data_IF_260926986350
#
_entry.id   IF_260926986350
#
_cell.length_a   1.000
_cell.length_b   1.000
_cell.length_c   1.000
_cell.angle_alpha   90.00
_cell.angle_beta   90.00
_cell.angle_gamma   90.00
#
_symmetry.space_group_name_H-M   'P 1'
#
loop_
_entity.id
_entity.type
_entity.pdbx_description
1 polymer ?
#
# COMPACT_ATOMS: atom_id res chain seq x y z
N UNK A 1 -15.72 -15.83 3.81
CA UNK A 1 -14.99 -16.21 1.96
C UNK A 1 -13.50 -14.79 2.56
N UNK A 2 -12.61 -15.32 1.98
CA UNK A 2 -11.53 -14.26 2.27
C UNK A 2 -11.59 -13.12 1.44
N UNK A 3 -10.95 -12.51 1.32
CA UNK A 3 -10.60 -10.86 0.49
C UNK A 3 -10.21 -11.42 -0.94
N UNK A 4 -10.60 -10.73 -1.88
CA UNK A 4 -9.18 -10.72 -3.25
C UNK A 4 -9.20 -9.40 -3.76
N UNK A 5 -8.07 -9.96 -4.42
CA UNK A 5 -7.12 -9.18 -5.56
C UNK A 5 -7.46 -9.15 -7.13
N UNK A 6 -8.70 -7.63 -7.55
CA UNK A 6 -8.77 -8.03 -8.69
C UNK A 6 -7.23 -6.85 -9.44
N UNK A 7 -6.81 -7.39 -10.55
CA UNK A 7 -5.82 -7.22 -11.67
C UNK A 7 -6.46 -6.04 -12.33
N UNK A 8 -6.41 -4.85 -12.54
CA UNK A 8 -7.10 -3.85 -13.42
C UNK A 8 -5.78 -2.90 -14.00
N UNK A 9 -5.27 -4.07 -14.47
CA UNK A 9 -3.84 -3.17 -15.14
C UNK A 9 -3.81 -2.93 -16.10
N UNK A 10 -3.50 -1.86 -16.95
CA UNK A 10 -3.71 -1.70 -18.10
C UNK A 10 -2.09 -1.38 -19.29
N UNK A 11 -2.04 -2.00 -19.90
CA UNK A 11 -0.53 -1.85 -20.17
C UNK A 11 0.43 -2.27 -19.40
N UNK A 12 1.37 -0.88 -19.31
CA UNK A 12 2.51 -0.87 -18.70
C UNK A 12 1.97 0.10 -17.02
N UNK A 13 0.87 -0.27 -16.83
CA UNK A 13 0.08 0.41 -15.74
C UNK A 13 0.07 -0.29 -14.64
N UNK A 14 0.48 -0.97 -13.79
CA UNK A 14 0.03 -2.34 -12.80
C UNK A 14 -0.96 -1.34 -11.85
N UNK A 15 -1.65 -2.16 -11.88
CA UNK A 15 -2.77 -1.10 -10.83
C UNK A 15 -4.15 -2.98 -9.98
N UNK A 16 -3.89 -2.56 -9.03
CA UNK A 16 -4.54 -3.68 -8.14
C UNK A 16 -5.52 -3.41 -7.17
N UNK A 17 -6.78 -3.47 -7.13
CA UNK A 17 -7.70 -3.51 -6.41
C UNK A 17 -7.92 -4.49 -5.46
N UNK A 18 -8.03 -4.01 -3.89
CA UNK A 18 -8.20 -4.81 -3.22
C UNK A 18 -9.95 -4.99 -2.67
N UNK A 19 -10.77 -5.95 -3.09
CA UNK A 19 -11.97 -6.22 -2.70
C UNK A 19 -12.15 -7.29 -1.07
N UNK A 20 -12.38 -6.45 -0.39
CA UNK A 20 -12.52 -6.94 1.34
C UNK A 20 -14.16 -7.88 1.62
N UNK A 21 -13.91 -9.23 1.67
CA UNK A 21 -15.09 -10.15 2.00
C UNK A 21 -16.34 -9.50 2.71
N UNK A 22 -17.66 -9.91 2.60
CA UNK A 22 -18.85 -9.05 2.77
C UNK A 22 -18.44 -9.10 4.67
N UNK A 23 -17.61 -10.05 5.33
CA UNK A 23 -17.87 -9.91 6.59
C UNK A 23 -16.64 -10.03 6.75
N UNK A 24 -16.11 -8.23 7.40
CA UNK A 24 -15.27 -7.95 7.56
C UNK A 24 -14.47 -7.44 9.18
N UNK A 25 -14.21 -8.57 9.96
CA UNK A 25 -13.89 -7.79 11.33
C UNK A 25 -12.30 -7.79 11.87
N UNK A 26 -12.13 -7.46 13.01
CA UNK A 26 -10.49 -7.02 13.50
C UNK A 26 -9.82 -8.40 12.80
N UNK A 27 -10.74 -9.21 13.80
CA UNK A 27 -9.40 -10.74 13.76
C UNK A 27 -9.42 -10.88 12.10
N UNK A 28 -10.54 -11.35 10.96
CA UNK A 28 -10.24 -11.58 9.51
C UNK A 28 -9.56 -10.29 8.89
N UNK A 29 -9.40 -9.12 9.41
CA UNK A 29 -8.18 -7.96 8.84
C UNK A 29 -6.72 -8.57 9.37
N UNK A 30 -6.43 -8.96 10.74
CA UNK A 30 -5.12 -9.18 11.60
C UNK A 30 -4.50 -10.44 10.69
N UNK A 31 -6.11 -11.37 10.25
CA UNK A 31 -5.78 -12.75 9.79
C UNK A 31 -5.03 -12.65 8.17
N UNK A 32 -5.78 -11.66 7.36
CA UNK A 32 -5.52 -11.47 6.26
C UNK A 32 -4.11 -10.76 6.40
N UNK A 33 -3.97 -9.70 6.88
CA UNK A 33 -2.44 -9.02 6.88
C UNK A 33 -1.46 -9.23 7.57
N UNK A 34 -1.46 -10.56 8.88
CA UNK A 34 -0.30 -10.95 8.93
C UNK A 34 -0.40 -12.26 7.58
N UNK A 35 -0.72 -12.82 6.71
CA UNK A 35 -0.34 -13.63 5.84
C UNK A 35 0.00 -12.77 4.53
N UNK A 36 -0.29 -11.67 4.26
CA UNK A 36 -0.21 -10.01 3.61
C UNK A 36 1.75 -10.02 3.74
N UNK A 37 1.75 -9.66 5.03
CA UNK A 37 3.03 -8.64 5.55
C UNK A 37 3.72 -10.25 5.79
N UNK A 38 3.62 -11.91 6.16
CA UNK A 38 4.86 -12.42 5.73
C UNK A 38 5.13 -12.71 4.25
N UNK A 39 3.95 -12.76 3.53
CA UNK A 39 4.32 -12.82 1.86
C UNK A 39 5.43 -11.21 1.35
N UNK A 40 5.13 -10.08 1.31
CA UNK A 40 5.78 -9.23 1.65
C UNK A 40 6.96 -9.52 2.14
N UNK A 41 7.41 -9.71 3.46
CA UNK A 41 9.13 -9.95 3.84
C UNK A 41 9.67 -11.35 3.34
N UNK A 42 9.13 -11.88 2.37
CA UNK A 42 9.76 -13.31 2.11
C UNK A 42 10.86 -13.40 0.96
N UNK A 43 11.76 -13.61 1.11
CA UNK A 43 13.17 -12.87 -0.13
C UNK A 43 12.58 -13.62 -1.82
N UNK A 44 11.77 -14.68 -1.62
CA UNK A 44 11.49 -15.36 -2.86
C UNK A 44 10.37 -15.06 -3.67
N UNK A 45 10.81 -14.09 -5.09
CA UNK A 45 10.55 -13.15 -6.13
C UNK A 45 8.99 -14.73 -7.00
N UNK A 46 8.91 -15.80 -6.60
CA UNK A 46 8.00 -16.58 -7.04
C UNK A 46 6.35 -15.58 -6.80
N UNK A 47 6.14 -14.71 -8.31
CA UNK A 47 4.71 -13.97 -7.79
C UNK A 47 3.72 -15.22 -8.63
N UNK A 48 2.50 -15.44 -8.14
CA UNK A 48 1.27 -15.66 -8.87
C UNK A 48 0.46 -14.42 -9.21
N UNK A 49 -0.71 -14.96 -10.19
CA UNK A 49 -1.51 -13.81 -10.42
C UNK A 49 -2.29 -13.83 -9.12
N UNK A 50 -2.49 -14.15 -8.12
CA UNK A 50 -2.85 -13.79 -7.02
C UNK A 50 -1.99 -12.77 -6.14
N UNK A 51 -0.96 -12.80 -6.73
CA UNK A 51 0.03 -11.95 -5.31
C UNK A 51 0.78 -10.92 -5.98
N UNK A 52 0.65 -10.98 -7.59
CA UNK A 52 1.92 -9.79 -8.64
C UNK A 52 1.63 -8.75 -7.77
N UNK A 53 0.72 -8.15 -7.05
CA UNK A 53 0.57 -6.78 -6.05
C UNK A 53 1.70 -7.04 -5.76
N UNK A 54 2.58 -7.85 -4.84
CA UNK A 54 3.42 -7.83 -3.81
C UNK A 54 4.83 -7.27 -4.60
N UNK A 55 4.89 -7.82 -5.96
CA UNK A 55 6.14 -7.53 -6.79
C UNK A 55 5.79 -5.75 -6.74
N UNK A 56 4.82 -4.89 -7.00
CA UNK A 56 4.74 -3.22 -6.96
C UNK A 56 5.30 -2.81 -5.02
N UNK A 57 4.83 -3.49 -4.47
CA UNK A 57 5.31 -3.32 -3.09
C UNK A 57 6.68 -3.16 -2.99
N UNK A 58 7.41 -4.44 -3.58
CA UNK A 58 8.82 -4.70 -2.89
C UNK A 58 9.54 -3.39 -3.81
N UNK A 59 8.99 -2.48 -5.19
CA UNK A 59 9.51 -1.81 -6.19
C UNK A 59 9.67 -0.77 -4.82
N UNK A 60 8.76 -0.24 -3.88
CA UNK A 60 8.48 0.96 -3.26
C UNK A 60 9.84 1.03 -2.22
N UNK A 61 10.16 2.99 -1.81
CA UNK A 61 11.29 2.54 -0.62
C UNK A 61 10.67 1.64 0.46
N UNK A 62 12.12 1.72 0.64
CA UNK A 62 12.28 0.58 2.48
C UNK A 62 11.45 1.37 3.10
N UNK A 63 12.07 2.68 3.64
CA UNK A 63 10.70 3.20 4.66
C UNK A 63 9.31 3.25 4.87
N UNK A 64 9.08 3.65 3.58
CA UNK A 64 7.38 3.43 2.77
C UNK A 64 6.79 2.29 3.69
N UNK A 65 7.77 1.01 2.79
CA UNK A 65 7.32 -0.55 3.22
C UNK A 65 7.33 -0.69 4.95
N UNK A 66 8.05 -0.05 5.76
CA UNK A 66 8.06 -0.19 6.83
C UNK A 66 7.06 0.35 7.64
N UNK A 67 6.69 1.44 7.39
CA UNK A 67 4.90 2.13 7.27
C UNK A 67 4.04 1.61 6.99
N UNK A 68 4.02 1.16 6.05
CA UNK A 68 3.07 0.42 5.61
C UNK A 68 2.84 -1.18 6.39
N UNK A 69 3.64 -1.85 6.66
CA UNK A 69 4.04 -2.90 7.46
C UNK A 69 3.08 -2.73 8.96
N UNK A 70 3.90 -1.82 9.24
CA UNK A 70 3.27 -0.80 10.63
C UNK A 70 1.85 -0.67 11.02
N UNK A 71 1.43 -0.17 9.55
CA UNK A 71 -0.03 0.29 9.60
C UNK A 71 -1.09 -0.97 9.64
N UNK A 72 -0.70 -1.87 8.43
CA UNK A 72 -1.21 -3.26 8.25
C UNK A 72 -0.86 -4.10 10.09
N UNK A 73 0.15 -4.27 10.54
CA UNK A 73 -0.02 -4.54 12.19
C UNK A 73 -0.82 -3.82 13.06
N UNK A 74 -1.55 -3.14 12.54
CA UNK A 74 -2.00 -2.79 13.60
C UNK A 74 -3.88 -2.13 12.95
N UNK A 75 -3.89 -3.15 11.87
CA UNK A 75 -5.09 -3.14 11.46
C UNK A 75 -5.53 -2.14 10.39
N UNK A 76 -4.40 -1.66 9.83
CA UNK A 76 -4.88 -0.76 8.79
C UNK A 76 -5.12 -1.82 7.38
N UNK A 77 -5.37 -1.59 6.46
CA UNK A 77 -5.38 -2.73 4.83
C UNK A 77 -5.08 -1.70 3.82
N UNK A 78 -4.36 -2.61 2.76
CA UNK A 78 -4.40 -2.26 1.64
C UNK A 78 -6.04 -2.09 0.65
N UNK A 79 -6.16 -0.85 0.23
CA UNK A 79 -7.39 -0.93 -0.93
C UNK A 79 -6.47 -1.23 -1.87
N UNK A 80 -5.87 -0.21 -2.93
CA UNK A 80 -5.43 -0.21 -3.96
C UNK A 80 -3.72 -0.07 -3.65
N UNK A 81 -3.16 -0.58 -5.30
CA UNK A 81 -1.78 -0.24 -5.57
C UNK A 81 -1.71 0.24 -6.79
N UNK A 82 -1.40 1.12 -7.12
CA UNK A 82 -1.03 1.86 -8.78
C UNK A 82 0.06 2.24 -9.11
N UNK A 83 0.67 1.56 -9.83
CA UNK A 83 2.07 2.41 -10.53
C UNK A 83 1.23 3.57 -11.46
N UNK A 84 1.72 4.81 -11.62
CA UNK A 84 0.92 6.17 -12.26
C UNK A 84 1.87 7.14 -12.20
N UNK A 85 1.38 8.08 -13.44
CA UNK A 85 2.47 9.04 -14.16
C UNK A 85 1.93 9.97 -13.35
N UNK A 86 1.91 9.61 -11.54
CA UNK A 86 1.48 10.80 -10.44
C UNK A 86 1.76 9.96 -9.26
N UNK A 87 2.92 11.16 -8.83
CA UNK A 87 3.43 12.45 -8.58
C UNK A 87 4.47 12.43 -9.73
N UNK A 88 5.13 11.72 -10.09
CA UNK A 88 6.39 11.16 -11.04
C UNK A 88 5.45 10.24 -11.89
N UNK A 89 6.61 10.21 -13.18
CA UNK A 89 6.45 8.89 -14.03
C UNK A 89 7.23 7.57 -13.01
N UNK A 90 6.36 6.84 -13.16
CA UNK A 90 6.92 5.79 -12.46
C UNK A 90 6.35 5.31 -10.68
N UNK A 91 6.17 6.54 -10.58
CA UNK A 91 5.74 6.67 -9.11
C UNK A 91 4.34 5.28 -8.72
N UNK A 92 5.05 5.05 -7.50
CA UNK A 92 3.67 3.57 -6.97
C UNK A 92 3.18 4.33 -5.46
N UNK A 93 1.44 4.39 -6.19
CA UNK A 93 0.52 5.12 -5.07
C UNK A 93 -0.09 3.99 -4.22
N UNK A 94 0.18 3.83 -3.18
CA UNK A 94 -0.50 2.60 -2.37
C UNK A 94 -1.43 3.37 -1.64
N UNK A 95 -3.12 2.81 -1.62
CA UNK A 95 -4.33 3.71 -0.97
C UNK A 95 -4.44 2.48 0.05
N UNK A 96 -4.15 3.09 1.62
CA UNK A 96 -4.65 2.56 2.72
C UNK A 96 -6.52 2.74 2.91
N UNK A 97 -6.84 1.83 3.70
CA UNK A 97 -8.11 2.46 4.55
C UNK A 97 -8.68 3.16 5.20
N UNK A 98 -7.67 3.78 6.19
CA UNK A 98 -7.89 4.61 7.28
C UNK A 98 -6.92 5.60 7.49
N UNK A 99 -6.90 6.40 8.44
CA UNK A 99 -5.47 7.40 8.53
C UNK A 99 -4.52 6.83 9.02
N UNK A 100 -3.41 7.39 8.66
CA UNK A 100 -2.09 7.10 9.55
C UNK A 100 -2.32 6.92 10.80
N UNK A 101 -1.47 6.18 11.47
CA UNK A 101 -1.32 6.52 13.06
C UNK A 101 -0.18 7.29 13.45
N UNK A 102 -0.49 8.35 14.33
CA UNK A 102 0.61 9.37 14.85
C UNK A 102 1.63 8.63 14.89
N UNK A 103 2.67 7.84 15.09
CA UNK A 103 3.84 7.58 15.28
C UNK A 103 4.44 7.15 13.95
N UNK A 104 3.75 7.16 12.84
CA UNK A 104 4.30 6.67 11.20
C UNK A 104 4.26 7.91 10.95
N UNK A 105 3.84 9.08 10.92
CA UNK A 105 3.79 10.38 10.39
C UNK A 105 5.13 10.79 10.38
N UNK A 106 6.01 10.74 11.34
CA UNK A 106 7.50 11.25 11.54
C UNK A 106 8.68 10.57 11.42
N UNK A 107 8.78 9.72 10.12
CA UNK A 107 9.70 8.97 10.10
C UNK A 107 10.71 9.36 9.45
N UNK A 108 11.62 9.31 9.27
CA UNK A 108 13.22 10.49 9.30
C UNK A 108 13.12 9.77 7.81
N UNK A 109 13.37 11.04 6.70
CA UNK A 109 13.26 10.92 5.24
C UNK A 109 12.65 10.25 4.87
N UNK A 110 11.19 10.33 5.49
CA UNK A 110 9.20 10.52 4.80
C UNK A 110 8.98 12.20 5.17
N UNK A 111 8.19 12.02 3.95
CA UNK A 111 7.51 13.46 4.52
C UNK A 111 6.02 13.56 4.33
N UNK A 112 5.13 13.50 5.47
CA UNK A 112 3.52 13.31 5.96
C UNK A 112 3.27 14.53 5.36
N UNK A 113 2.05 14.85 4.96
CA UNK A 113 1.27 15.97 4.80
C UNK A 113 -0.25 15.66 5.18
N UNK A 114 -0.99 16.47 5.57
CA UNK A 114 -2.13 16.37 5.60
C UNK A 114 -2.95 17.23 4.65
N UNK A 115 -3.85 16.38 3.45
CA UNK A 115 -4.70 16.77 2.19
C UNK A 115 -5.76 17.35 2.54
N UNK A 116 -6.77 16.95 3.63
CA UNK A 116 -7.76 17.89 3.82
C UNK A 116 -9.01 17.68 2.47
N UNK A 117 -8.42 16.92 1.50
CA UNK A 117 -9.47 16.86 0.11
C UNK A 117 -10.53 15.98 0.69
N UNK A 118 -12.01 15.95 1.01
CA UNK A 118 -12.87 14.99 0.63
C UNK A 118 -13.00 14.20 -0.40
N UNK A 119 -12.66 14.54 -1.71
CA UNK A 119 -12.52 13.87 -2.83
C UNK A 119 -11.48 12.95 -3.06
N UNK A 120 -10.81 13.31 -2.68
CA UNK A 120 -9.15 12.30 -3.28
C UNK A 120 -8.52 11.81 -1.86
N UNK A 121 -7.99 12.42 -0.91
CA UNK A 121 -7.18 11.49 0.49
C UNK A 121 -7.39 12.69 1.60
N UNK A 122 -6.97 12.13 2.66
CA UNK A 122 -7.28 12.71 3.77
C UNK A 122 -5.55 13.26 4.04
N UNK A 123 -4.80 12.23 3.92
CA UNK A 123 -3.05 11.87 4.32
C UNK A 123 -2.42 11.28 3.51
N UNK A 124 -1.22 11.83 3.62
CA UNK A 124 -0.16 10.88 2.58
C UNK A 124 0.94 11.02 3.34
N UNK A 125 1.89 10.05 3.23
CA UNK A 125 3.60 9.92 3.41
C UNK A 125 4.02 9.70 2.13
N UNK A 126 5.22 10.19 1.71
CA UNK A 126 5.87 10.53 0.60
C UNK A 126 7.73 9.77 0.64
N UNK A 127 8.39 9.43 0.62
CA UNK A 127 9.44 9.12 0.08
C UNK A 127 10.00 9.39 -1.41
N UNK A 128 10.86 9.96 -1.71
CA UNK A 128 11.71 10.17 -2.74
C UNK A 128 13.05 9.03 -2.90
N UNK A 129 13.16 8.00 -4.17
CA UNK A 129 13.89 6.90 -4.45
C UNK A 129 14.60 7.55 -5.76
N UNK A 130 15.56 7.37 -6.06
CA UNK A 130 15.90 7.80 -7.24
C UNK A 130 15.84 8.90 -8.00
N UNK A 131 15.36 9.88 -7.52
CA UNK A 131 14.52 10.64 -8.05
C UNK A 131 13.03 10.45 -8.50
N UNK A 132 12.31 9.34 -7.87
CA UNK A 132 10.80 8.75 -8.21
C UNK A 132 10.37 9.31 -7.01
N UNK A 133 9.25 9.65 -6.54
CA UNK A 133 8.17 10.04 -5.47
C UNK A 133 7.45 8.69 -5.81
N UNK A 134 7.49 8.30 -4.36
CA UNK A 134 6.34 7.02 -4.09
C UNK A 134 5.54 8.01 -2.99
N UNK A 135 4.65 7.29 -3.00
CA UNK A 135 3.08 7.59 -2.04
C UNK A 135 2.28 6.45 -1.40
N UNK A 136 2.32 6.84 0.12
CA UNK A 136 1.22 6.15 0.60
C UNK A 136 0.07 6.97 1.41
N UNK A 137 -0.89 7.00 0.53
CA UNK A 137 -2.22 7.23 1.17
C UNK A 137 -3.26 7.34 1.76
N UNK A 138 -4.24 7.92 2.34
CA UNK A 138 -5.42 7.30 2.86
C UNK A 138 -6.49 8.28 3.14
#
# INVERSE_FOLDING_TARGET
MKGHWKNNSLDNKPSYIFSPPTEWNKDAIETENNEYIEEICRENKTYTEKNEWIKEIKNIPEKLIAILLSEMKKGNFIKKISASDWPNRGSIVVVLANRFHNKNKNIPGTSWRELNDSHYCNEEISETYKDIEHILIC
#
